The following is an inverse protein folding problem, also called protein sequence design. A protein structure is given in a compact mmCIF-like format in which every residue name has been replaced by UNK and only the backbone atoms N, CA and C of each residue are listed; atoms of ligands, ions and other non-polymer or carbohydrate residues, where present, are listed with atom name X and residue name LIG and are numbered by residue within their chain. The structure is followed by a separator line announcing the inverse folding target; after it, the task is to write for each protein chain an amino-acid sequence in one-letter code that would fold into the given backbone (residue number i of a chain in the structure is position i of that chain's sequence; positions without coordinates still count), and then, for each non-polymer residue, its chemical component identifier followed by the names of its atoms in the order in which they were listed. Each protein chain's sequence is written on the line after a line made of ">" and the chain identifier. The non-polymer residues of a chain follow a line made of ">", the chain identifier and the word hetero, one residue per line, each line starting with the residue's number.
data_IF_539205566943
#
_entry.id   IF_539205566943
#
_cell.length_a   1.000
_cell.length_b   1.000
_cell.length_c   1.000
_cell.angle_alpha   90.00
_cell.angle_beta   90.00
_cell.angle_gamma   90.00
#
_symmetry.space_group_name_H-M   'P 1'
#
loop_
_entity.id
_entity.type
_entity.pdbx_description
1 polymer ?
#
# COMPACT_ATOMS: atom_id res chain seq x y z
N UNK A 1 -31.15 44.04 -16.88
CA UNK A 1 -31.36 42.96 -15.58
C UNK A 1 -30.45 41.70 -16.33
N UNK A 2 -29.31 41.87 -15.61
CA UNK A 2 -27.91 40.98 -16.24
C UNK A 2 -28.26 39.45 -15.10
N UNK A 3 -28.58 38.59 -15.39
CA UNK A 3 -28.29 37.07 -14.45
C UNK A 3 -26.91 36.98 -14.57
N UNK A 4 -26.17 36.96 -13.58
CA UNK A 4 -24.88 36.69 -13.17
C UNK A 4 -24.78 34.95 -13.34
N UNK A 5 -24.21 34.54 -14.00
CA UNK A 5 -24.00 32.97 -14.20
C UNK A 5 -22.54 32.76 -13.26
N UNK A 6 -23.03 32.28 -11.58
CA UNK A 6 -21.81 31.90 -10.81
C UNK A 6 -21.59 30.45 -11.06
N UNK A 7 -20.87 30.37 -12.04
CA UNK A 7 -19.82 29.48 -12.61
C UNK A 7 -18.68 29.14 -11.51
N UNK A 8 -19.20 28.01 -10.56
CA UNK A 8 -18.00 27.59 -9.56
C UNK A 8 -16.85 27.12 -10.43
N UNK A 9 -16.00 27.96 -10.19
CA UNK A 9 -14.61 28.35 -10.56
C UNK A 9 -14.09 27.07 -9.24
N UNK A 10 -13.89 25.76 -10.33
CA UNK A 10 -13.05 24.55 -9.55
C UNK A 10 -11.51 25.04 -9.45
N UNK A 11 -11.52 25.59 -8.37
CA UNK A 11 -9.73 26.03 -8.13
C UNK A 11 -8.99 24.76 -8.73
N UNK A 12 -8.46 24.55 -9.58
CA UNK A 12 -7.44 23.75 -9.47
C UNK A 12 -6.28 24.32 -9.48
N UNK A 13 -6.08 24.07 -8.26
CA UNK A 13 -4.88 24.02 -7.26
C UNK A 13 -3.60 24.31 -8.86
N UNK A 14 -2.45 24.88 -8.59
CA UNK A 14 -1.85 25.14 -9.38
C UNK A 14 -0.76 23.69 -9.28
N UNK A 15 -0.87 22.70 -10.33
CA UNK A 15 -0.24 21.47 -9.91
C UNK A 15 0.89 21.77 -10.52
N UNK A 16 2.22 21.85 -9.56
CA UNK A 16 3.40 21.93 -9.53
C UNK A 16 4.20 21.43 -9.87
N UNK A 17 4.60 21.21 -11.16
CA UNK A 17 5.61 20.70 -11.88
C UNK A 17 6.34 20.12 -11.20
N UNK A 18 6.65 18.60 -10.84
CA UNK A 18 7.45 17.83 -10.08
C UNK A 18 9.05 18.08 -11.02
N UNK A 19 10.02 18.47 -9.77
CA UNK A 19 11.27 18.84 -9.75
C UNK A 19 12.02 17.64 -9.84
N UNK A 20 13.01 17.44 -10.69
CA UNK A 20 13.60 15.89 -11.59
C UNK A 20 14.10 15.15 -9.77
N UNK A 21 14.66 16.08 -9.01
CA UNK A 21 14.85 15.70 -7.64
C UNK A 21 13.20 14.62 -6.70
N UNK A 22 12.16 15.36 -6.52
CA UNK A 22 11.19 14.69 -6.26
C UNK A 22 10.71 13.19 -7.12
N UNK A 23 10.69 13.62 -8.44
CA UNK A 23 10.55 12.24 -9.16
C UNK A 23 11.50 10.87 -8.54
N UNK A 24 12.88 11.42 -9.04
CA UNK A 24 13.35 10.35 -7.95
C UNK A 24 13.19 9.95 -6.85
N UNK A 25 13.11 10.54 -5.80
CA UNK A 25 12.38 10.41 -4.42
C UNK A 25 11.48 9.64 -4.71
N UNK A 26 10.46 9.73 -5.13
CA UNK A 26 9.02 9.14 -5.54
C UNK A 26 9.65 7.80 -6.34
N UNK A 27 10.04 7.17 -6.97
CA UNK A 27 11.08 6.17 -7.79
C UNK A 27 11.69 5.54 -6.54
N UNK A 28 12.53 6.09 -5.77
CA UNK A 28 13.11 5.28 -4.57
C UNK A 28 12.14 4.40 -3.51
N UNK A 29 10.96 5.62 -3.12
CA UNK A 29 10.01 5.32 -2.25
C UNK A 29 9.19 3.80 -2.72
N UNK A 30 8.69 3.45 -4.18
CA UNK A 30 8.34 2.98 -5.00
C UNK A 30 9.00 1.45 -4.81
N UNK A 31 10.57 1.47 -5.22
CA UNK A 31 11.52 0.47 -5.14
C UNK A 31 11.96 -0.36 -3.53
N UNK A 32 11.63 0.70 -2.44
CA UNK A 32 11.55 0.31 -1.24
C UNK A 32 10.47 -0.75 -0.62
N UNK A 33 9.45 0.48 -0.72
CA UNK A 33 7.78 -0.14 -0.71
C UNK A 33 7.66 -2.14 -1.44
N UNK A 34 7.96 -2.27 -2.43
CA UNK A 34 7.81 -3.11 -3.11
C UNK A 34 8.46 -4.30 -2.74
N UNK A 35 9.95 -3.70 -2.62
CA UNK A 35 11.17 -5.02 -1.96
C UNK A 35 10.36 -5.72 -1.21
N UNK A 36 9.98 -4.56 0.10
CA UNK A 36 9.53 -5.25 1.62
C UNK A 36 8.17 -6.33 1.42
N UNK A 37 7.37 -5.58 0.13
CA UNK A 37 6.07 -6.49 0.10
C UNK A 37 6.93 -8.05 -0.18
N UNK A 38 7.50 -7.78 -1.46
CA UNK A 38 7.88 -9.15 -2.18
C UNK A 38 8.27 -9.90 -1.05
N UNK A 39 9.57 -9.63 -0.56
CA UNK A 39 10.45 -10.23 0.70
C UNK A 39 8.93 -10.50 1.58
N UNK A 40 8.75 -10.07 2.12
CA UNK A 40 7.25 -10.24 2.97
C UNK A 40 6.58 -11.57 2.52
N UNK A 41 6.01 -11.30 1.47
CA UNK A 41 5.42 -12.30 0.82
C UNK A 41 5.41 -13.24 0.48
N UNK A 42 7.18 -13.42 0.16
CA UNK A 42 7.66 -14.96 -0.24
C UNK A 42 8.11 -15.34 1.11
N UNK A 43 8.43 -15.05 2.24
CA UNK A 43 8.82 -15.54 3.18
C UNK A 43 7.87 -15.82 4.03
N UNK A 44 6.69 -15.01 4.20
CA UNK A 44 5.69 -16.05 4.91
C UNK A 44 4.85 -16.95 4.69
N UNK A 45 4.86 -17.70 3.68
CA UNK A 45 4.75 -18.99 3.18
C UNK A 45 5.88 -19.97 3.48
N UNK A 46 6.90 -19.84 3.77
CA UNK A 46 8.35 -20.56 4.18
C UNK A 46 8.17 -20.55 6.02
N UNK A 47 8.06 -19.36 6.67
CA UNK A 47 8.03 -19.03 7.99
C UNK A 47 6.83 -19.89 8.21
N UNK A 48 5.60 -20.14 7.61
CA UNK A 48 4.21 -20.60 8.51
C UNK A 48 4.12 -21.98 8.07
N UNK A 49 4.41 -22.47 6.99
CA UNK A 49 4.60 -23.61 6.20
C UNK A 49 5.64 -24.86 7.06
N UNK A 50 7.19 -24.31 6.79
CA UNK A 50 7.84 -25.00 7.42
C UNK A 50 8.62 -24.75 8.39
N UNK A 51 8.86 -23.54 9.35
CA UNK A 51 9.59 -22.99 10.46
C UNK A 51 7.95 -23.65 11.63
N UNK A 52 6.86 -22.70 10.99
CA UNK A 52 5.71 -23.35 12.09
C UNK A 52 4.80 -24.08 12.04
N UNK A 53 5.14 -24.74 10.94
CA UNK A 53 4.36 -26.44 10.48
C UNK A 53 2.44 -26.11 10.43
N UNK A 54 2.69 -24.90 9.99
CA UNK A 54 0.78 -24.71 9.41
C UNK A 54 1.13 -25.43 8.12
N UNK A 55 -0.49 -25.91 8.47
CA UNK A 55 -0.58 -27.15 7.13
C UNK A 55 -0.95 -25.74 5.40
N UNK A 56 -0.04 -25.89 4.10
CA UNK A 56 -0.22 -25.72 3.35
C UNK A 56 -2.39 -25.35 3.02
N UNK A 57 -2.71 -25.93 2.91
CA UNK A 57 -4.26 -26.07 3.04
C UNK A 57 -4.65 -24.79 3.75
N UNK A 58 -4.31 -24.61 5.15
CA UNK A 58 -4.72 -23.82 6.43
C UNK A 58 -4.33 -22.54 5.57
N UNK A 59 -2.59 -22.29 5.22
CA UNK A 59 -2.60 -21.18 4.54
C UNK A 59 -2.97 -20.67 3.40
N UNK A 60 -3.36 -21.55 2.71
CA UNK A 60 -4.16 -21.49 1.06
C UNK A 60 -5.58 -20.78 1.49
N UNK A 61 -6.06 -21.62 2.53
CA UNK A 61 -7.77 -20.64 2.90
C UNK A 61 -7.63 -18.97 3.43
N UNK A 62 -5.97 -18.78 4.19
CA UNK A 62 -6.14 -17.94 5.39
C UNK A 62 -5.77 -16.55 3.59
N UNK A 63 -4.97 -17.06 3.01
CA UNK A 63 -5.11 -15.76 1.56
C UNK A 63 -5.82 -15.99 0.96
N UNK A 64 -7.04 -16.75 0.91
CA UNK A 64 -8.33 -16.38 0.04
C UNK A 64 -9.08 -15.60 0.64
N UNK A 65 -9.22 -15.82 1.75
CA UNK A 65 -9.95 -14.91 2.59
C UNK A 65 -9.05 -13.66 3.12
N UNK A 66 -8.00 -13.41 2.78
CA UNK A 66 -7.25 -12.10 2.75
C UNK A 66 -7.53 -11.46 1.50
N UNK A 67 -7.54 -12.12 0.33
CA UNK A 67 -7.63 -11.48 -0.85
C UNK A 67 -9.42 -11.12 -1.21
N UNK A 68 -10.33 -11.65 -0.68
CA UNK A 68 -11.22 -11.26 -0.41
C UNK A 68 -12.03 -10.16 0.29
N UNK A 69 -10.97 -10.02 1.40
CA UNK A 69 -11.11 -9.50 2.47
C UNK A 69 -10.18 -7.69 1.76
N UNK A 70 -9.18 -7.87 1.35
CA UNK A 70 -8.94 -6.74 0.27
C UNK A 70 -9.46 -5.87 -0.74
N UNK A 71 -10.35 -7.21 -1.61
CA UNK A 71 -11.10 -6.23 -2.18
C UNK A 71 -12.20 -5.15 -1.78
N UNK A 72 -12.71 -5.60 -0.53
CA UNK A 72 -13.20 -4.62 0.29
C UNK A 72 -12.66 -3.20 0.73
N UNK A 73 -11.70 -3.89 1.01
CA UNK A 73 -10.83 -3.06 2.29
C UNK A 73 -10.14 -1.65 0.82
N UNK A 74 -9.52 -1.87 -0.18
CA UNK A 74 -9.30 -1.04 -0.79
C UNK A 74 -9.55 -0.02 -1.74
N UNK A 75 -11.59 -0.06 -2.07
CA UNK A 75 -12.35 0.78 -2.68
C UNK A 75 -12.40 1.88 -1.30
N UNK A 76 -12.44 1.13 0.60
CA UNK A 76 -13.15 1.80 1.36
C UNK A 76 -11.16 2.92 1.98
N UNK A 77 -10.61 2.19 1.28
CA UNK A 77 -9.52 3.16 1.79
C UNK A 77 -9.29 4.16 1.07
N UNK A 78 -9.64 4.20 -0.34
CA UNK A 78 -9.51 5.17 -1.55
C UNK A 78 -10.76 5.82 -1.50
N UNK A 79 -12.05 5.25 -0.78
CA UNK A 79 -12.82 6.86 -0.71
C UNK A 79 -12.12 7.90 0.91
N UNK A 80 -11.58 6.91 1.82
CA UNK A 80 -11.39 7.49 3.20
C UNK A 80 -9.97 8.71 2.81
N UNK A 81 -9.18 8.26 2.02
CA UNK A 81 -7.82 9.20 1.89
C UNK A 81 -8.40 10.14 0.74
N UNK A 82 -9.50 9.75 -0.31
CA UNK A 82 -10.20 10.62 -1.09
C UNK A 82 -10.79 11.98 0.09
N UNK A 83 -11.28 11.45 0.99
CA UNK A 83 -11.97 12.82 1.70
C UNK A 83 -10.52 13.27 2.83
N UNK A 84 -9.93 12.59 2.83
CA UNK A 84 -8.65 13.20 4.02
C UNK A 84 -8.17 14.29 3.44
N UNK A 85 -8.87 15.82 4.47
CA UNK A 85 -7.98 17.17 4.58
C UNK A 85 -7.21 17.05 5.76
N UNK A 86 -5.92 16.82 5.80
CA UNK A 86 -5.20 16.97 7.21
C UNK A 86 -4.10 18.78 6.63
N UNK A 87 -3.12 19.22 7.65
CA UNK A 87 -2.75 20.32 7.48
C UNK A 87 -1.51 19.78 7.12
N UNK A 88 -0.66 18.72 7.27
CA UNK A 88 0.17 17.92 6.06
C UNK A 88 0.11 17.79 4.68
N UNK A 89 -0.83 17.43 4.73
CA UNK A 89 -1.69 17.44 2.97
C UNK A 89 -2.08 16.56 2.97
N UNK A 90 -2.60 15.86 1.81
CA UNK A 90 -3.87 14.43 1.91
C UNK A 90 -3.30 13.00 2.04
N UNK A 91 -1.85 12.91 1.45
CA UNK A 91 -1.24 12.29 1.58
C UNK A 91 -0.36 11.50 2.09
N UNK A 92 0.38 12.64 2.97
CA UNK A 92 1.47 12.22 3.58
C UNK A 92 1.31 11.71 5.08
N UNK A 93 0.34 11.79 5.44
CA UNK A 93 0.21 11.78 7.18
C UNK A 93 -0.66 9.36 6.42
N UNK A 94 -1.02 9.56 5.87
CA UNK A 94 -1.05 8.29 5.10
C UNK A 94 -0.15 7.19 5.54
N UNK A 95 1.22 7.89 4.42
CA UNK A 95 2.04 7.45 3.80
C UNK A 95 3.02 7.20 5.57
N UNK A 96 2.70 8.13 6.36
CA UNK A 96 3.74 7.61 7.18
C UNK A 96 2.93 6.69 8.63
N UNK A 97 2.01 6.99 8.79
CA UNK A 97 1.22 5.69 9.73
C UNK A 97 1.24 4.67 8.89
N UNK A 98 0.87 4.31 7.54
CA UNK A 98 0.69 3.01 7.26
C UNK A 98 2.21 2.52 6.98
N UNK A 99 3.14 3.26 6.95
CA UNK A 99 4.51 2.52 6.96
C UNK A 99 5.13 1.77 8.38
N UNK A 100 4.88 2.83 9.40
CA UNK A 100 5.11 2.96 11.06
C UNK A 100 4.31 1.92 11.47
N UNK A 101 2.66 1.50 11.33
CA UNK A 101 1.56 0.27 11.36
C UNK A 101 2.24 -0.67 10.52
N UNK A 102 2.29 -0.85 9.19
CA UNK A 102 2.74 -1.94 8.45
C UNK A 102 4.56 -2.53 9.11
N UNK A 103 5.37 -1.66 9.56
CA UNK A 103 6.53 -2.21 10.13
C UNK A 103 6.19 -2.89 11.42
N UNK A 104 5.53 -2.24 12.58
CA UNK A 104 5.01 -2.87 13.60
C UNK A 104 4.11 -4.75 13.28
N UNK A 105 3.46 -4.71 12.35
CA UNK A 105 2.99 -5.46 11.93
C UNK A 105 3.72 -6.69 11.24
N UNK A 106 4.39 -6.28 10.69
CA UNK A 106 5.51 -7.25 10.13
C UNK A 106 6.47 -7.97 10.62
N UNK A 107 7.10 -7.30 11.99
CA UNK A 107 7.58 -7.76 13.20
C UNK A 107 6.70 -8.48 13.81
N UNK A 108 5.24 -8.37 14.49
CA UNK A 108 4.52 -8.89 14.83
C UNK A 108 4.17 -10.35 14.06
N UNK A 109 4.13 -10.29 12.48
CA UNK A 109 3.90 -11.29 11.82
C UNK A 109 5.13 -12.91 11.96
N UNK A 110 6.30 -11.98 12.23
CA UNK A 110 7.24 -13.09 12.14
C UNK A 110 7.75 -13.02 13.70
N UNK A 111 6.75 -12.36 14.85
CA UNK A 111 7.70 -12.78 15.98
C UNK A 111 6.39 -13.93 16.89
N UNK A 112 5.79 -15.01 16.57
CA UNK A 112 4.80 -15.50 16.78
C UNK A 112 4.97 -16.24 17.60
N UNK A 113 4.48 -15.81 18.89
CA UNK A 113 5.07 -16.83 20.10
C UNK A 113 4.86 -18.41 20.18
N UNK A 114 6.13 -19.13 20.57
CA UNK A 114 6.42 -20.12 21.09
C UNK A 114 5.30 -21.40 21.80
N UNK A 115 4.07 -20.49 22.50
CA UNK A 115 3.64 -21.37 22.97
C UNK A 115 2.67 -21.58 22.08
N UNK A 116 1.99 -20.95 21.02
CA UNK A 116 1.23 -20.91 20.22
C UNK A 116 1.00 -22.60 19.66
N UNK A 117 0.39 -23.30 19.12
CA UNK A 117 -0.02 -24.12 18.56
C UNK A 117 -1.00 -24.68 18.07
N UNK A 118 -1.43 -25.53 16.77
CA UNK A 118 -2.66 -25.82 16.28
C UNK A 118 -3.31 -24.72 16.23
N UNK A 119 -4.43 -24.51 16.32
CA UNK A 119 -5.56 -23.93 15.62
C UNK A 119 -5.32 -22.26 16.30
N UNK A 120 -4.47 -21.92 17.50
CA UNK A 120 -4.11 -21.03 18.07
C UNK A 120 -2.85 -20.04 17.11
N UNK A 121 -2.02 -21.04 16.37
CA UNK A 121 -1.47 -20.90 15.27
C UNK A 121 -1.64 -20.12 14.14
N UNK A 122 -3.14 -21.08 13.36
CA UNK A 122 -3.70 -20.80 12.55
C UNK A 122 -4.04 -19.70 12.38
N UNK A 123 -4.88 -19.11 13.77
CA UNK A 123 -5.48 -17.89 13.95
C UNK A 123 -5.23 -16.65 14.00
N UNK A 124 -3.52 -16.50 14.96
CA UNK A 124 -2.91 -15.81 14.80
C UNK A 124 -2.10 -15.45 13.43
N UNK A 125 -1.87 -16.31 12.79
CA UNK A 125 -1.41 -16.16 11.27
C UNK A 125 -2.54 -15.67 10.40
N UNK A 126 -3.50 -16.03 10.63
CA UNK A 126 -4.53 -15.16 10.31
C UNK A 126 -5.04 -13.93 9.73
N UNK A 127 -5.05 -13.63 11.39
CA UNK A 127 -5.10 -11.87 11.88
C UNK A 127 -4.13 -11.52 11.11
N UNK A 128 -2.70 -11.72 11.62
CA UNK A 128 -1.52 -10.99 11.44
C UNK A 128 -1.28 -10.76 10.08
N UNK A 129 -1.42 -11.49 9.26
CA UNK A 129 -1.65 -11.74 7.82
C UNK A 129 -2.86 -10.75 6.77
N UNK A 130 -3.58 -10.77 7.77
CA UNK A 130 -5.16 -9.62 7.03
C UNK A 130 -4.78 -8.33 7.91
N UNK A 131 -4.08 -7.78 9.23
CA UNK A 131 -3.74 -6.60 9.57
C UNK A 131 -2.49 -6.11 8.44
N UNK A 132 -1.19 -7.02 7.93
CA UNK A 132 -0.16 -6.53 7.24
C UNK A 132 -1.44 -6.44 5.88
N UNK A 133 -2.20 -6.93 5.54
CA UNK A 133 -2.75 -6.73 4.19
C UNK A 133 -3.26 -5.11 4.53
N UNK A 134 -3.93 -4.81 5.71
CA UNK A 134 -4.69 -3.51 5.51
C UNK A 134 -3.77 -2.52 6.17
N UNK A 135 -2.47 -2.47 6.67
CA UNK A 135 -1.57 -1.63 7.09
C UNK A 135 -1.10 -1.02 5.57
N UNK A 136 -0.52 -1.83 4.86
CA UNK A 136 0.19 -2.10 3.40
C UNK A 136 -0.84 -1.29 2.57
N UNK A 137 -2.14 -1.34 2.47
CA UNK A 137 -3.40 -0.51 1.37
C UNK A 137 -3.47 0.42 2.00
N UNK A 138 -3.16 0.76 3.16
CA UNK A 138 -3.20 2.21 4.24
C UNK A 138 -2.00 3.17 3.25
N UNK A 139 -0.61 2.75 2.79
CA UNK A 139 0.48 2.92 2.70
C UNK A 139 0.23 3.11 0.49
N UNK A 140 -0.28 1.93 0.25
CA UNK A 140 -0.15 1.71 -1.36
C UNK A 140 -1.26 2.84 -1.84
N UNK A 141 -2.25 2.53 -1.66
CA UNK A 141 -3.09 3.57 -2.29
C UNK A 141 -2.94 4.87 -1.92
N UNK A 142 -2.41 5.51 -0.83
CA UNK A 142 -2.28 7.19 -1.23
C UNK A 142 -0.81 7.19 -2.37
N UNK A 143 -0.26 6.31 -2.03
CA UNK A 143 1.11 6.45 -2.72
C UNK A 143 0.65 6.05 -4.51
N UNK A 144 -0.06 5.17 -4.95
CA UNK A 144 -0.80 4.98 -6.40
C UNK A 144 -1.68 6.36 -6.36
N UNK A 145 -2.19 6.83 -6.03
CA UNK A 145 -2.92 8.09 -5.77
C UNK A 145 -2.44 9.68 -6.36
N UNK A 146 -1.01 9.47 -5.59
CA UNK A 146 -0.20 10.98 -5.75
C UNK A 146 0.14 11.20 -7.24
N UNK A 147 0.41 9.97 -8.13
CA UNK A 147 0.96 10.13 -9.57
C UNK A 147 -0.09 11.22 -10.15
N UNK A 148 -1.40 10.61 -10.08
CA UNK A 148 -2.46 11.78 -10.84
C UNK A 148 -2.52 12.97 -10.39
N UNK A 149 -2.41 13.34 -8.69
CA UNK A 149 -2.47 14.37 -8.29
C UNK A 149 -1.12 15.49 -8.56
N UNK A 150 0.30 14.78 -9.09
CA UNK A 150 1.17 15.52 -9.17
C UNK A 150 1.58 15.77 -10.95
N UNK A 151 0.37 15.40 -11.93
CA UNK A 151 0.76 14.97 -13.21
C UNK A 151 0.15 15.96 -14.10
N UNK A 152 0.27 16.70 -14.68
CA UNK A 152 -0.67 17.58 -15.79
C UNK A 152 -0.85 16.77 -16.58
N UNK A 153 0.20 16.29 -17.78
CA UNK A 153 -0.42 14.96 -19.20
C UNK A 153 -0.46 13.87 -19.11
N UNK A 154 -0.72 13.42 -19.66
CA UNK A 154 -1.27 12.08 -20.23
C UNK A 154 0.21 11.43 -19.66
N UNK A 155 1.45 12.07 -20.62
CA UNK A 155 2.80 11.78 -20.56
C UNK A 155 3.76 11.71 -19.50
N UNK A 156 3.69 12.65 -18.89
CA UNK A 156 4.10 12.98 -17.71
C UNK A 156 4.22 11.28 -16.69
N UNK A 157 2.46 11.53 -16.49
CA UNK A 157 1.65 10.21 -15.64
C UNK A 157 2.36 9.00 -16.25
N UNK A 158 2.15 8.57 -17.71
CA UNK A 158 2.86 7.54 -18.07
C UNK A 158 4.12 7.09 -17.65
N UNK A 159 5.14 8.33 -17.67
CA UNK A 159 6.53 8.01 -17.35
C UNK A 159 6.78 8.09 -16.38
N UNK A 160 6.20 8.86 -15.08
CA UNK A 160 5.93 8.26 -13.78
C UNK A 160 5.69 6.88 -13.32
N UNK A 161 4.90 5.97 -14.26
CA UNK A 161 3.98 5.40 -13.66
C UNK A 161 4.98 4.37 -14.75
N UNK A 162 5.80 4.46 -15.43
CA UNK A 162 6.10 3.24 -16.03
C UNK A 162 7.76 3.25 -15.43
N UNK A 163 8.61 4.37 -14.80
CA UNK A 163 9.22 4.07 -14.28
C UNK A 163 9.40 3.74 -13.15
N UNK A 164 8.10 4.11 -12.00
CA UNK A 164 7.67 3.30 -10.71
C UNK A 164 7.85 1.64 -11.07
N UNK A 165 7.03 1.12 -12.06
CA UNK A 165 6.92 -0.27 -12.74
C UNK A 165 8.19 -1.11 -13.35
N UNK A 166 8.71 -0.21 -14.01
CA UNK A 166 10.26 -1.18 -14.63
C UNK A 166 11.27 -1.19 -13.31
N UNK A 167 10.98 -0.25 -12.42
CA UNK A 167 11.85 -0.62 -10.85
C UNK A 167 11.32 -1.67 -10.26
N UNK A 168 10.39 -2.30 -10.34
CA UNK A 168 9.43 -3.29 -9.73
C UNK A 168 9.91 -4.39 -10.57
N UNK A 169 10.02 -5.04 -11.63
CA UNK A 169 10.36 -5.60 -12.69
C UNK A 169 11.14 -6.06 -12.74
N UNK A 170 12.59 -4.93 -12.56
CA UNK A 170 14.26 -5.10 -12.25
C UNK A 170 14.03 -6.23 -11.27
N UNK A 171 13.36 -5.55 -9.78
CA UNK A 171 13.29 -6.34 -8.06
C UNK A 171 12.77 -8.12 -8.45
N UNK A 172 11.92 -8.09 -9.30
CA UNK A 172 11.14 -9.40 -9.47
C UNK A 172 12.13 -10.40 -10.24
N UNK A 173 13.05 -10.39 -10.77
CA UNK A 173 13.50 -11.10 -11.46
C UNK A 173 15.08 -11.53 -11.20
N UNK A 174 15.37 -10.71 -9.89
CA UNK A 174 16.72 -11.18 -9.38
C UNK A 174 16.75 -11.87 -7.88
#
# INVERSE_FOLDING_TARGET
>A
MALQSDKGEFVMGEVQKLKGKEKFAYGIGAVGKDMVYMLSASYVLYYYQDIMGVSAVAMGVILFIARIFDAFNDPIMGIIVAKTKTRWGKFRPWLFIGTLTNAIVLYLMFAAPPSLSGRGLVAYAAVTYILWGVTYTMMDIPYWSMIPAFTESGKERENLSAMARSCLLYTSDA
#
